data_IF_092203917360
#
_entry.id   IF_092203917360
#
_cell.length_a   1.000
_cell.length_b   1.000
_cell.length_c   1.000
_cell.angle_alpha   90.00
_cell.angle_beta   90.00
_cell.angle_gamma   90.00
#
_symmetry.space_group_name_H-M   'P 1'
#
loop_
_entity.id
_entity.type
_entity.pdbx_description
1 polymer ?
#
# COMPACT_ATOMS: atom_id res chain seq x y z
N UNK A 1 12.85 11.37 -13.02
CA UNK A 1 12.02 10.36 -12.43
C UNK A 1 11.89 10.61 -11.23
N UNK A 2 10.51 10.37 -10.94
CA UNK A 2 10.13 10.43 -9.56
C UNK A 2 8.82 9.38 -8.92
N UNK A 3 9.02 8.85 -8.07
CA UNK A 3 8.17 7.64 -7.47
C UNK A 3 6.43 8.30 -7.04
N UNK A 4 5.78 6.90 -7.37
CA UNK A 4 4.63 8.42 -7.00
C UNK A 4 3.90 6.66 -6.71
N UNK A 5 2.29 6.67 -6.10
CA UNK A 5 1.98 5.42 -5.56
C UNK A 5 0.51 5.83 -4.81
N UNK A 6 0.07 4.44 -4.07
CA UNK A 6 -0.71 4.67 -3.25
C UNK A 6 -0.64 3.90 -2.20
N UNK A 7 -1.27 4.97 -0.81
CA UNK A 7 -1.29 3.78 0.30
C UNK A 7 -2.44 3.71 0.98
N UNK A 8 -2.51 2.41 1.67
CA UNK A 8 -3.79 1.51 2.17
C UNK A 8 -3.87 1.80 3.75
N UNK A 9 -5.05 2.35 4.13
CA UNK A 9 -5.21 2.63 5.48
C UNK A 9 -5.98 1.79 6.23
N UNK A 10 -6.44 1.63 7.72
CA UNK A 10 -7.48 1.22 8.06
C UNK A 10 -8.42 2.71 7.89
N UNK A 11 -9.23 2.16 7.99
CA UNK A 11 -11.08 3.56 8.34
C UNK A 11 -10.94 3.43 9.68
N UNK A 12 -11.32 5.33 9.76
CA UNK A 12 -11.43 5.44 10.88
C UNK A 12 -13.06 6.06 10.86
N UNK A 13 -13.66 6.11 12.06
CA UNK A 13 -14.70 7.25 12.40
C UNK A 13 -14.51 8.21 12.60
N UNK A 14 -13.14 8.49 12.80
CA UNK A 14 -12.80 10.26 12.76
C UNK A 14 -12.61 10.48 11.28
N UNK A 15 -12.69 12.39 11.49
CA UNK A 15 -11.87 12.82 10.31
C UNK A 15 -10.57 12.20 9.35
N UNK A 16 -9.98 11.70 10.08
CA UNK A 16 -8.34 11.16 9.62
C UNK A 16 -8.61 9.94 9.32
N UNK A 17 -7.95 9.61 7.91
CA UNK A 17 -7.63 8.04 8.01
C UNK A 17 -6.94 7.82 9.07
N UNK A 18 -7.15 6.46 9.59
CA UNK A 18 -6.70 5.13 10.12
C UNK A 18 -5.35 4.97 10.31
N UNK A 19 -4.91 4.27 10.41
CA UNK A 19 -3.23 3.92 10.39
C UNK A 19 -2.59 3.44 9.39
N UNK A 20 -1.69 3.79 8.93
CA UNK A 20 -1.16 3.37 7.66
C UNK A 20 -0.88 1.67 7.89
N UNK A 21 -1.19 1.09 6.47
CA UNK A 21 -1.44 -0.46 6.18
C UNK A 21 0.25 -0.81 5.41
N UNK A 22 0.28 -0.48 4.29
CA UNK A 22 1.24 -0.79 3.00
C UNK A 22 0.70 0.69 2.07
N UNK A 23 2.03 0.61 1.48
CA UNK A 23 2.44 1.52 0.11
C UNK A 23 2.99 0.91 -0.71
N UNK A 24 2.66 1.02 -2.40
CA UNK A 24 2.90 0.68 -3.13
C UNK A 24 3.60 1.64 -4.39
N UNK A 25 4.73 1.26 -4.75
CA UNK A 25 4.88 2.70 -5.42
C UNK A 25 5.16 2.25 -6.92
N UNK A 26 5.58 3.05 -7.45
CA UNK A 26 6.18 3.35 -9.08
C UNK A 26 7.00 4.33 -9.50
N UNK A 27 7.71 3.99 -10.14
CA UNK A 27 8.57 5.14 -10.49
C UNK A 27 7.76 5.69 -12.28
N UNK A 28 7.81 7.23 -12.18
CA UNK A 28 7.64 7.63 -13.42
C UNK A 28 8.55 8.32 -14.26
N UNK A 29 8.22 7.72 -15.62
CA UNK A 29 9.74 8.41 -16.51
C UNK A 29 8.91 10.10 -16.92
N UNK A 30 9.69 10.89 -17.42
CA UNK A 30 9.33 12.27 -17.49
C UNK A 30 8.71 12.56 -18.13
N UNK A 31 8.56 11.43 -19.95
CA UNK A 31 7.64 12.07 -20.89
C UNK A 31 6.07 11.20 -20.61
N UNK A 32 5.83 9.92 -19.26
CA UNK A 32 4.74 9.64 -19.23
C UNK A 32 3.74 10.47 -19.04
N UNK A 33 2.54 9.93 -19.95
CA UNK A 33 1.20 10.77 -19.65
C UNK A 33 0.25 10.17 -18.51
N UNK A 34 0.16 11.28 -18.16
CA UNK A 34 -1.08 11.35 -16.84
C UNK A 34 -1.88 10.20 -16.86
N UNK A 35 -2.42 9.81 -18.24
CA UNK A 35 -3.15 8.66 -18.74
C UNK A 35 -2.65 7.35 -18.60
N UNK A 36 -1.53 7.29 -18.35
CA UNK A 36 -0.53 6.05 -18.51
C UNK A 36 -0.52 6.11 -17.08
N UNK A 37 -0.07 6.99 -16.12
CA UNK A 37 0.78 7.05 -14.84
C UNK A 37 -0.90 6.45 -14.00
N UNK A 38 -2.01 7.03 -14.47
CA UNK A 38 -3.61 6.16 -13.54
C UNK A 38 -4.03 4.83 -13.93
N UNK A 39 -3.46 4.47 -15.46
CA UNK A 39 -3.21 3.00 -15.33
C UNK A 39 -2.89 2.19 -14.12
N UNK A 40 -1.49 2.74 -14.40
CA UNK A 40 -0.65 1.68 -13.73
C UNK A 40 -0.98 2.31 -12.28
N UNK A 41 -1.22 3.04 -11.86
CA UNK A 41 -1.57 3.17 -10.26
C UNK A 41 -2.89 2.41 -9.89
N UNK A 42 -3.71 2.35 -11.13
CA UNK A 42 -4.68 1.46 -10.47
C UNK A 42 -4.68 -0.19 -11.01
N UNK A 43 -3.89 -0.52 -11.64
CA UNK A 43 -3.36 -1.76 -11.62
C UNK A 43 -2.06 -2.24 -10.30
N UNK A 44 -1.70 -1.47 -9.71
CA UNK A 44 -1.30 -1.62 -8.29
C UNK A 44 -1.97 -2.06 -7.77
N UNK A 45 -3.28 -1.19 -7.45
CA UNK A 45 -4.67 -1.17 -6.40
C UNK A 45 -4.98 -2.40 -6.62
N UNK A 46 -5.56 -3.23 -8.05
CA UNK A 46 -5.64 -4.41 -8.01
C UNK A 46 -4.83 -5.81 -7.74
N UNK A 47 -3.65 -5.51 -7.62
CA UNK A 47 -2.57 -6.12 -7.17
C UNK A 47 -2.50 -6.47 -5.47
N UNK A 48 -2.44 -4.91 -5.00
CA UNK A 48 -2.01 -5.12 -3.63
C UNK A 48 -3.00 -4.90 -2.91
N UNK A 49 -4.13 -4.39 -3.10
CA UNK A 49 -5.38 -4.39 -2.28
C UNK A 49 -6.27 -5.95 -1.81
N UNK A 50 -6.11 -6.35 -2.94
CA UNK A 50 -6.39 -8.08 -2.27
C UNK A 50 -5.67 -9.17 -1.51
N UNK A 51 -3.94 -8.45 -2.15
CA UNK A 51 -2.94 -9.05 -0.94
C UNK A 51 -3.02 -8.45 0.48
N UNK A 52 -3.34 -7.61 0.86
CA UNK A 52 -3.25 -7.08 1.98
C UNK A 52 -4.67 -7.24 2.65
N UNK A 53 -5.89 -7.34 2.18
CA UNK A 53 -7.41 -7.76 2.67
C UNK A 53 -6.88 -9.34 3.31
N UNK A 54 -6.14 -10.22 2.42
CA UNK A 54 -5.96 -11.49 2.45
C UNK A 54 -5.09 -11.25 3.85
N UNK A 55 -4.40 -11.00 3.45
CA UNK A 55 -3.89 -10.90 5.26
C UNK A 55 -3.95 -10.22 6.20
N UNK A 56 -4.78 -9.36 6.23
CA UNK A 56 -5.91 -8.99 7.61
C UNK A 56 -6.89 -10.08 7.68
N UNK A 57 -7.62 -11.18 6.61
CA UNK A 57 -8.43 -12.18 7.03
C UNK A 57 -7.40 -13.16 7.96
N UNK A 58 -6.03 -13.52 7.34
CA UNK A 58 -5.27 -14.10 8.20
C UNK A 58 -4.68 -14.26 9.42
N UNK A 59 -5.03 -12.61 9.48
CA UNK A 59 -4.96 -12.03 11.06
C UNK A 59 -3.35 -12.10 10.91
N UNK A 60 -2.69 -12.08 9.70
CA UNK A 60 -1.02 -11.89 9.36
C UNK A 60 -0.87 -9.72 9.50
N UNK A 61 -2.00 -9.22 9.60
CA UNK A 61 -2.20 -7.46 10.03
C UNK A 61 -3.10 -7.43 10.77
N UNK A 62 -2.96 -6.51 12.10
CA UNK A 62 -4.15 -6.28 12.44
C UNK A 62 -3.85 -4.70 13.82
N UNK A 63 -4.69 -4.50 14.32
CA UNK A 63 -4.33 -3.25 15.25
C UNK A 63 -4.11 -3.76 16.43
N UNK A 64 -3.87 -3.02 17.21
CA UNK A 64 -3.31 -3.16 18.51
C UNK A 64 -2.75 -2.04 19.10
N UNK A 65 -4.23 -1.72 20.05
CA UNK A 65 -3.25 0.26 20.44
C UNK A 65 -3.51 1.10 19.44
N UNK A 66 -4.48 0.85 18.51
CA UNK A 66 -4.32 1.97 17.15
C UNK A 66 -2.70 1.81 16.05
N UNK A 67 -2.05 0.70 16.57
CA UNK A 67 -0.75 0.38 16.23
C UNK A 67 -1.01 -0.75 14.42
N UNK A 68 -0.69 -0.59 13.80
CA UNK A 68 -0.45 -1.59 12.41
C UNK A 68 0.51 -2.88 13.45
N UNK A 69 0.37 -3.77 13.46
CA UNK A 69 1.37 -4.86 13.89
C UNK A 69 1.15 -6.13 12.51
N UNK A 70 2.07 -6.69 12.27
CA UNK A 70 2.55 -7.95 11.11
C UNK A 70 3.20 -9.31 11.86
N UNK A 71 2.62 -9.95 11.71
CA UNK A 71 2.96 -11.33 11.49
C UNK A 71 2.86 -12.14 10.53
N UNK A 72 4.24 -12.88 10.45
CA UNK A 72 4.77 -13.84 9.60
C UNK A 72 4.81 -12.98 8.08
N UNK A 73 5.13 -11.83 7.81
CA UNK A 73 5.67 -10.93 6.95
C UNK A 73 6.77 -9.87 7.15
N UNK A 74 7.78 -10.25 6.00
CA UNK A 74 8.76 -9.26 6.20
C UNK A 74 9.19 -8.38 5.47
N UNK A 75 8.83 -7.13 6.61
CA UNK A 75 8.92 -5.37 5.95
C UNK A 75 10.26 -5.10 5.63
N UNK A 76 11.38 -5.92 5.39
CA UNK A 76 12.35 -5.44 4.74
C UNK A 76 12.88 -4.31 5.69
N UNK A 77 13.12 -3.92 6.99
CA UNK A 77 13.08 -2.80 8.03
C UNK A 77 12.36 -1.55 7.32
N UNK A 78 11.50 -1.75 7.11
CA UNK A 78 10.34 -0.87 6.49
C UNK A 78 9.71 -0.97 8.17
N UNK A 79 8.79 0.14 8.29
CA UNK A 79 7.71 0.10 9.83
C UNK A 79 6.05 -0.13 8.96
N UNK A 80 6.11 -0.72 7.57
CA UNK A 80 4.86 -1.03 7.32
C UNK A 80 5.64 -1.97 5.53
N UNK A 81 4.47 -2.58 4.96
CA UNK A 81 4.73 -3.25 3.95
C UNK A 81 4.59 -2.12 3.01
N UNK A 82 5.58 -2.06 2.32
CA UNK A 82 6.15 -1.32 1.09
C UNK A 82 6.79 -1.87 -0.40
N UNK A 83 6.10 -1.67 -1.68
CA UNK A 83 6.20 -2.77 -2.48
C UNK A 83 6.54 -1.79 -3.93
N UNK A 84 7.22 -2.06 -4.23
CA UNK A 84 7.37 -1.50 -5.65
C UNK A 84 7.11 -2.23 -7.13
N UNK A 85 6.90 -1.55 -8.03
CA UNK A 85 5.94 -2.77 -9.19
C UNK A 85 6.64 -2.12 -10.27
N UNK A 86 6.71 -3.04 -11.36
CA UNK A 86 7.26 -2.76 -12.43
C UNK A 86 6.60 -2.80 -13.84
N UNK A 87 5.22 -2.27 -13.28
CA UNK A 87 3.92 -2.14 -14.61
C UNK A 87 4.01 -1.33 -14.95
#
# INVERSE_FOLDING_TARGET
DSRHGISIHYVSSELDAGPLIAQGFINITKDETLENIIKRIHKIEHLLLPEIINEICNENIYLDNNEVKYRNINLNNHKLIKKSYEI
#
